data_IF_078201120092
#
_entry.id   IF_078201120092
#
_cell.length_a   1.000
_cell.length_b   1.000
_cell.length_c   1.000
_cell.angle_alpha   90.00
_cell.angle_beta   90.00
_cell.angle_gamma   90.00
#
_symmetry.space_group_name_H-M   'P 1'
#
loop_
_entity.id
_entity.type
_entity.pdbx_description
1 polymer ?
#
# COMPACT_ATOMS: atom_id res chain seq x y z
N UNK A 1 28.11 33.27 -29.10
CA UNK A 1 27.25 33.96 -30.30
C UNK A 1 26.42 35.10 -29.26
N UNK A 2 25.53 34.53 -27.89
CA UNK A 2 24.78 35.54 -27.33
C UNK A 2 25.10 37.13 -26.81
N UNK A 3 26.08 36.89 -26.06
CA UNK A 3 27.28 38.14 -25.58
C UNK A 3 27.69 38.83 -26.94
N UNK A 4 27.81 38.52 -28.04
CA UNK A 4 28.76 39.14 -29.33
C UNK A 4 27.33 39.94 -30.04
N UNK A 5 26.02 39.06 -29.78
CA UNK A 5 24.92 39.78 -30.16
C UNK A 5 24.63 40.91 -29.74
N UNK A 6 24.18 40.55 -27.85
CA UNK A 6 24.05 41.70 -26.95
C UNK A 6 25.26 42.76 -27.39
N UNK A 7 26.53 42.38 -27.30
CA UNK A 7 27.38 43.58 -27.57
C UNK A 7 27.19 44.52 -28.94
N UNK A 8 26.86 43.82 -30.01
CA UNK A 8 25.95 44.61 -31.06
C UNK A 8 25.33 45.34 -30.86
N UNK A 9 23.98 45.12 -30.54
CA UNK A 9 22.57 45.25 -30.23
C UNK A 9 23.18 46.62 -29.19
N UNK A 10 24.10 46.34 -28.40
CA UNK A 10 24.43 47.40 -27.36
C UNK A 10 25.19 49.00 -28.03
N UNK A 11 26.06 48.55 -28.62
CA UNK A 11 26.69 49.45 -29.82
C UNK A 11 26.22 50.06 -30.70
N UNK A 12 24.96 49.14 -31.10
CA UNK A 12 24.16 50.24 -32.09
C UNK A 12 23.24 50.94 -31.61
N UNK A 13 22.51 50.52 -30.41
CA UNK A 13 21.86 51.48 -29.90
C UNK A 13 22.35 52.88 -29.33
N UNK A 14 23.79 52.53 -28.82
CA UNK A 14 24.42 53.76 -28.30
C UNK A 14 24.58 54.66 -29.37
N UNK A 15 24.76 54.29 -30.42
CA UNK A 15 25.15 55.16 -31.57
C UNK A 15 24.26 56.16 -32.08
N UNK A 16 22.96 55.24 -32.29
CA UNK A 16 21.66 56.33 -32.70
C UNK A 16 21.25 56.71 -31.59
N UNK A 17 21.57 56.86 -30.11
CA UNK A 17 21.51 57.16 -28.94
C UNK A 17 22.10 59.03 -28.93
N UNK A 18 23.17 58.74 -29.13
CA UNK A 18 23.99 59.66 -29.68
C UNK A 18 23.95 60.69 -30.95
N UNK A 19 23.30 60.02 -32.39
CA UNK A 19 22.97 60.97 -33.22
C UNK A 19 21.79 61.36 -32.50
N UNK A 20 20.72 61.37 -31.90
CA UNK A 20 19.54 61.71 -31.70
C UNK A 20 19.96 62.47 -30.36
N UNK A 21 20.48 62.56 -29.93
CA UNK A 21 21.13 63.58 -28.84
C UNK A 21 22.13 64.71 -29.36
N UNK A 22 22.76 64.38 -30.26
CA UNK A 22 23.46 65.32 -31.30
C UNK A 22 22.82 66.54 -31.61
N UNK A 23 21.60 65.99 -32.58
CA UNK A 23 20.29 66.58 -33.49
C UNK A 23 19.51 66.99 -32.30
N UNK A 24 18.89 66.87 -31.17
CA UNK A 24 18.27 67.62 -30.12
C UNK A 24 18.82 68.74 -29.63
N UNK A 25 20.13 68.29 -29.07
CA UNK A 25 20.73 69.57 -28.65
C UNK A 25 21.21 70.63 -29.71
N UNK A 26 21.21 70.29 -30.99
CA UNK A 26 21.32 71.44 -32.12
C UNK A 26 20.38 72.43 -32.33
N UNK A 27 19.25 71.49 -32.23
CA UNK A 27 17.71 72.27 -31.86
C UNK A 27 17.30 73.19 -31.04
N UNK A 28 17.42 72.70 -29.55
CA UNK A 28 17.54 73.10 -28.68
C UNK A 28 18.39 74.48 -28.31
N UNK A 29 19.30 74.50 -28.36
CA UNK A 29 20.55 75.27 -27.88
C UNK A 29 20.62 76.40 -29.06
N UNK A 30 19.68 76.88 -30.03
CA UNK A 30 19.47 78.18 -30.44
C UNK A 30 19.18 79.05 -29.80
N UNK A 31 18.62 78.86 -28.29
CA UNK A 31 17.84 80.28 -27.79
C UNK A 31 18.29 79.85 -26.48
N UNK A 32 18.53 78.83 -25.38
CA UNK A 32 18.71 78.91 -24.59
C UNK A 32 19.54 78.94 -23.66
N UNK A 33 19.70 78.90 -22.01
CA UNK A 33 21.12 79.34 -21.35
C UNK A 33 22.02 78.55 -21.14
N UNK A 34 23.23 78.61 -20.30
CA UNK A 34 23.54 77.52 -19.68
C UNK A 34 22.86 76.09 -19.32
N UNK A 35 22.42 76.84 -18.05
CA UNK A 35 22.30 75.96 -17.46
C UNK A 35 20.71 74.80 -17.71
N UNK A 36 20.21 75.08 -18.50
CA UNK A 36 18.83 74.67 -19.50
C UNK A 36 19.72 73.49 -19.96
N UNK A 37 20.96 73.70 -21.32
CA UNK A 37 21.00 72.81 -21.60
C UNK A 37 22.47 71.29 -20.66
N UNK A 38 22.37 71.61 -19.75
CA UNK A 38 22.77 70.51 -18.69
C UNK A 38 21.69 70.29 -18.07
N UNK A 39 20.41 70.23 -17.53
CA UNK A 39 19.50 69.77 -17.29
C UNK A 39 18.91 68.68 -18.44
N UNK A 40 18.59 69.27 -19.18
CA UNK A 40 18.39 68.47 -20.42
C UNK A 40 19.12 67.52 -21.07
N UNK A 41 20.33 67.91 -20.97
CA UNK A 41 21.67 66.67 -21.33
C UNK A 41 21.56 65.21 -19.91
N UNK A 42 20.96 65.79 -18.87
CA UNK A 42 20.80 65.10 -17.68
C UNK A 42 19.47 64.09 -17.53
N UNK A 43 18.45 64.65 -17.79
CA UNK A 43 17.30 64.16 -18.51
C UNK A 43 17.33 63.06 -19.36
N UNK A 44 18.20 63.33 -20.54
CA UNK A 44 18.44 62.79 -21.94
C UNK A 44 19.35 61.27 -21.30
N UNK A 45 20.14 61.72 -20.88
CA UNK A 45 21.15 60.57 -19.98
C UNK A 45 20.97 59.54 -19.19
N UNK A 46 19.42 59.89 -18.60
CA UNK A 46 18.22 58.73 -17.77
C UNK A 46 17.19 58.20 -18.41
N UNK A 47 16.84 58.56 -19.45
CA UNK A 47 15.93 58.27 -20.37
C UNK A 47 16.73 57.34 -21.23
N UNK A 48 17.70 57.50 -22.31
CA UNK A 48 18.79 56.66 -22.40
C UNK A 48 19.18 55.61 -21.53
N UNK A 49 19.31 56.02 -20.44
CA UNK A 49 19.86 54.61 -19.13
C UNK A 49 18.51 53.47 -19.35
N UNK A 50 17.00 54.27 -19.07
CA UNK A 50 15.30 53.42 -18.76
C UNK A 50 15.47 52.65 -20.29
N UNK A 51 15.79 53.37 -21.34
CA UNK A 51 15.47 52.64 -22.54
C UNK A 51 16.49 51.71 -22.73
N UNK A 52 17.74 52.11 -22.71
CA UNK A 52 18.83 50.80 -22.45
C UNK A 52 18.53 49.49 -21.88
N UNK A 53 18.06 49.78 -20.96
CA UNK A 53 17.52 48.88 -19.61
C UNK A 53 16.85 47.87 -20.04
N UNK A 54 15.55 48.19 -20.60
CA UNK A 54 14.69 48.00 -20.77
C UNK A 54 14.70 47.08 -22.28
N UNK A 55 15.46 47.57 -23.00
CA UNK A 55 15.50 46.85 -25.04
C UNK A 55 16.86 45.64 -24.62
N UNK A 56 17.62 46.03 -23.59
CA UNK A 56 18.70 44.82 -23.05
C UNK A 56 17.62 43.65 -22.35
N UNK A 57 16.85 44.08 -21.61
CA UNK A 57 16.02 43.21 -21.15
C UNK A 57 15.17 41.98 -21.77
N UNK A 58 14.75 43.13 -22.67
CA UNK A 58 13.32 42.66 -23.86
C UNK A 58 14.27 41.76 -24.67
N UNK A 59 15.70 42.21 -24.96
CA UNK A 59 15.99 41.22 -26.24
C UNK A 59 16.63 39.98 -25.25
N UNK A 60 16.90 40.49 -24.51
CA UNK A 60 17.84 39.02 -23.31
C UNK A 60 16.26 37.70 -23.39
N UNK A 61 14.96 38.47 -23.08
CA UNK A 61 14.14 37.32 -22.83
C UNK A 61 13.61 36.63 -24.34
N UNK A 62 13.50 37.94 -24.79
CA UNK A 62 13.35 37.66 -26.49
C UNK A 62 14.48 36.43 -26.72
N UNK A 63 15.81 36.44 -26.98
CA UNK A 63 16.89 35.78 -27.39
C UNK A 63 16.87 34.96 -26.86
N UNK A 64 16.99 34.83 -25.29
CA UNK A 64 16.85 33.60 -24.64
C UNK A 64 15.42 31.85 -24.94
N UNK A 65 14.21 32.93 -25.54
CA UNK A 65 13.09 32.26 -25.66
C UNK A 65 13.36 32.15 -27.07
N UNK A 66 13.92 32.40 -27.94
CA UNK A 66 14.02 32.12 -29.54
C UNK A 66 15.42 30.84 -29.44
N UNK A 67 16.31 30.88 -28.76
CA UNK A 67 17.36 29.76 -28.33
C UNK A 67 16.74 28.76 -27.65
N UNK A 68 16.11 28.64 -26.88
CA UNK A 68 15.57 27.92 -25.94
C UNK A 68 14.21 26.75 -26.95
N UNK A 69 14.15 27.87 -28.10
CA UNK A 69 12.99 27.16 -28.75
C UNK A 69 13.30 26.73 -29.94
N UNK A 70 14.35 26.93 -30.79
CA UNK A 70 14.39 26.54 -32.19
C UNK A 70 16.20 26.17 -32.42
N UNK A 71 16.58 25.39 -31.14
CA UNK A 71 18.33 25.12 -31.59
C UNK A 71 18.04 23.48 -30.60
N UNK A 72 19.23 23.08 -30.43
CA UNK A 72 19.54 21.73 -29.81
C UNK A 72 19.09 21.96 -28.77
N UNK A 73 19.24 23.30 -28.00
CA UNK A 73 19.01 23.10 -26.34
C UNK A 73 17.55 23.11 -26.40
N UNK A 74 16.38 23.71 -27.01
CA UNK A 74 14.85 23.87 -27.51
C UNK A 74 14.75 22.34 -27.34
N UNK A 75 15.38 21.72 -28.24
CA UNK A 75 14.88 20.30 -28.15
C UNK A 75 14.74 19.51 -26.67
N UNK A 76 16.02 19.88 -25.81
CA UNK A 76 16.21 19.32 -24.79
C UNK A 76 15.58 19.73 -23.76
N UNK A 77 15.01 21.17 -23.54
CA UNK A 77 14.19 22.17 -22.99
C UNK A 77 12.75 21.74 -23.39
N UNK A 78 12.54 21.29 -24.12
CA UNK A 78 11.14 20.19 -24.70
C UNK A 78 10.99 19.07 -24.05
N UNK A 79 12.36 18.10 -24.16
CA UNK A 79 12.39 16.90 -23.53
C UNK A 79 12.45 17.18 -21.96
N UNK A 80 12.75 18.08 -21.15
CA UNK A 80 12.33 18.05 -20.05
C UNK A 80 10.91 18.51 -19.71
N UNK A 81 10.42 18.90 -20.12
CA UNK A 81 8.98 19.48 -19.98
C UNK A 81 7.85 18.23 -20.31
N UNK A 82 8.48 17.45 -21.48
CA UNK A 82 8.23 16.27 -21.29
C UNK A 82 8.51 15.01 -20.26
N UNK A 83 9.54 14.38 -19.86
CA UNK A 83 9.60 13.86 -18.54
C UNK A 83 9.39 14.82 -17.44
N UNK A 84 9.12 15.75 -16.88
CA UNK A 84 8.34 16.73 -15.90
C UNK A 84 7.00 15.77 -15.77
N UNK A 85 6.29 15.86 -16.59
CA UNK A 85 4.55 14.73 -16.46
C UNK A 85 5.03 13.36 -17.14
N UNK A 86 6.34 12.80 -17.22
CA UNK A 86 6.30 11.49 -17.33
C UNK A 86 5.75 10.33 -16.14
N UNK A 87 4.96 9.56 -15.73
CA UNK A 87 5.50 9.07 -14.21
C UNK A 87 5.37 7.43 -14.53
N UNK A 88 5.49 7.27 -15.94
CA UNK A 88 5.57 5.57 -16.08
C UNK A 88 6.40 5.52 -16.66
N UNK A 89 7.10 4.21 -17.06
CA UNK A 89 7.78 3.88 -18.34
C UNK A 89 7.03 4.20 -19.70
N UNK A 90 6.50 3.66 -19.69
CA UNK A 90 6.02 4.13 -21.00
C UNK A 90 5.70 5.78 -21.39
N UNK A 91 5.40 6.06 -20.38
CA UNK A 91 5.33 7.95 -20.53
C UNK A 91 6.87 8.41 -21.01
N UNK A 92 7.48 7.69 -20.57
CA UNK A 92 9.45 8.24 -20.44
C UNK A 92 9.85 8.16 -22.22
N UNK A 93 9.25 6.35 -22.25
CA UNK A 93 9.36 6.21 -23.67
C UNK A 93 8.73 6.97 -24.58
N UNK A 94 7.54 7.01 -24.30
CA UNK A 94 6.95 8.24 -25.77
C UNK A 94 7.54 9.20 -25.52
N UNK A 95 7.97 9.83 -24.57
CA UNK A 95 8.58 11.40 -24.52
C UNK A 95 10.16 10.98 -25.07
N UNK A 96 10.88 10.19 -25.04
CA UNK A 96 11.78 9.92 -25.76
C UNK A 96 11.72 9.73 -27.29
N UNK A 97 10.78 8.89 -27.71
CA UNK A 97 10.30 8.94 -29.35
C UNK A 97 9.91 10.01 -29.42
N UNK A 98 9.01 10.90 -29.23
CA UNK A 98 8.38 11.80 -29.78
C UNK A 98 9.45 12.87 -29.74
N UNK A 99 10.48 13.15 -29.05
CA UNK A 99 11.34 14.57 -28.95
C UNK A 99 12.83 14.10 -29.22
N UNK A 100 13.34 13.11 -28.44
CA UNK A 100 14.67 12.28 -28.94
C UNK A 100 14.70 11.86 -30.52
N UNK A 101 14.15 11.00 -30.78
CA UNK A 101 14.33 10.19 -31.93
C UNK A 101 13.49 10.93 -32.77
N UNK A 102 12.35 11.01 -33.12
CA UNK A 102 11.62 11.78 -33.99
C UNK A 102 11.87 13.25 -34.49
N UNK A 103 11.82 14.12 -33.23
CA UNK A 103 12.58 15.66 -33.93
C UNK A 103 13.87 15.68 -33.72
N UNK A 104 14.50 15.11 -32.76
CA UNK A 104 16.19 15.01 -32.57
C UNK A 104 17.01 14.09 -33.18
N UNK A 105 16.52 13.15 -33.76
CA UNK A 105 17.54 11.93 -34.22
C UNK A 105 18.41 11.52 -33.07
N UNK A 106 17.88 11.73 -32.07
CA UNK A 106 18.71 11.72 -31.00
C UNK A 106 18.38 9.47 -30.73
N UNK A 107 19.46 8.62 -30.61
CA UNK A 107 19.01 7.75 -30.78
C UNK A 107 19.52 7.28 -28.99
N UNK A 108 18.69 6.34 -27.90
CA UNK A 108 18.25 6.22 -26.54
C UNK A 108 18.58 5.03 -26.53
N UNK A 109 19.27 4.86 -25.49
CA UNK A 109 19.08 3.16 -24.73
C UNK A 109 18.90 3.29 -23.22
N UNK A 110 18.21 2.93 -22.73
CA UNK A 110 18.14 3.41 -21.15
C UNK A 110 18.15 1.39 -20.79
N UNK A 111 19.04 1.24 -19.42
CA UNK A 111 19.21 0.07 -18.99
C UNK A 111 19.20 -0.02 -17.35
N UNK A 112 18.64 -0.88 -17.05
CA UNK A 112 18.89 -1.56 -15.58
C UNK A 112 19.93 -1.81 -15.38
N UNK A 113 21.08 -1.51 -14.98
CA UNK A 113 22.31 -2.13 -14.52
C UNK A 113 22.14 -2.87 -13.37
N UNK A 114 21.26 -3.25 -12.40
CA UNK A 114 21.08 -4.30 -11.32
C UNK A 114 20.88 -5.20 -11.79
N UNK A 115 20.10 -5.12 -12.95
CA UNK A 115 19.60 -6.77 -13.44
C UNK A 115 20.22 -6.60 -15.12
N UNK A 116 21.02 -5.91 -15.56
CA UNK A 116 21.68 -6.09 -17.05
C UNK A 116 20.97 -6.03 -17.90
N UNK A 117 19.27 -5.17 -17.55
CA UNK A 117 18.37 -5.41 -18.54
C UNK A 117 18.28 -4.00 -19.08
N UNK A 118 17.71 -4.20 -20.68
CA UNK A 118 17.33 -2.97 -21.46
C UNK A 118 15.99 -3.18 -21.65
N UNK A 119 15.50 -1.92 -20.67
CA UNK A 119 14.28 -1.45 -20.47
C UNK A 119 13.85 -0.86 -21.89
N UNK A 120 14.91 0.21 -22.33
CA UNK A 120 14.57 0.46 -23.65
C UNK A 120 15.35 0.94 -24.73
N UNK A 121 15.23 0.80 -26.27
CA UNK A 121 16.19 1.03 -26.90
C UNK A 121 15.95 1.40 -28.07
N UNK A 122 16.36 2.91 -28.84
CA UNK A 122 15.87 3.17 -30.41
C UNK A 122 15.90 1.81 -31.77
N UNK A 123 14.56 1.49 -31.76
CA UNK A 123 14.94 0.40 -32.57
C UNK A 123 15.41 1.01 -34.07
N UNK A 124 15.19 2.19 -34.18
CA UNK A 124 15.70 2.69 -36.02
C UNK A 124 17.50 2.88 -35.77
N UNK A 125 18.31 3.09 -34.94
CA UNK A 125 19.23 3.63 -34.77
C UNK A 125 20.10 2.60 -34.19
N UNK A 126 20.13 1.77 -33.49
CA UNK A 126 20.81 0.54 -32.22
C UNK A 126 20.53 -0.74 -33.45
N UNK A 127 21.49 -0.74 -34.21
CA UNK A 127 21.61 -1.96 -34.46
C UNK A 127 21.49 -3.47 -34.06
N UNK A 128 22.11 -3.52 -32.83
CA UNK A 128 22.25 -4.96 -31.78
C UNK A 128 22.09 -3.73 -30.62
N UNK A 129 20.66 -3.84 -29.89
CA UNK A 129 20.85 -3.52 -28.19
C UNK A 129 21.68 -4.11 -27.14
N UNK A 130 22.38 -5.49 -27.42
CA UNK A 130 22.74 -6.44 -26.80
C UNK A 130 24.32 -6.14 -26.98
N UNK A 131 25.20 -5.93 -28.01
CA UNK A 131 26.12 -5.95 -28.45
C UNK A 131 26.30 -3.99 -27.57
N UNK A 132 25.91 -3.32 -28.22
CA UNK A 132 25.84 -1.65 -27.79
C UNK A 132 25.98 -1.80 -25.98
N UNK A 133 24.68 -2.52 -25.36
CA UNK A 133 25.34 -2.66 -24.04
C UNK A 133 26.02 -3.40 -23.28
N UNK A 134 26.89 -4.44 -24.29
CA UNK A 134 28.23 -5.16 -23.28
C UNK A 134 29.39 -3.96 -24.20
N UNK A 135 29.56 -3.51 -24.78
CA UNK A 135 30.51 -2.12 -25.20
C UNK A 135 29.93 -0.90 -24.03
N UNK A 136 29.22 -0.43 -23.40
CA UNK A 136 28.58 0.53 -22.73
C UNK A 136 29.37 0.00 -21.44
N UNK A 137 29.53 -1.43 -21.02
CA UNK A 137 29.83 -2.13 -20.00
C UNK A 137 30.97 -2.10 -19.78
N UNK A 138 31.79 -2.57 -20.93
CA UNK A 138 33.25 -2.34 -20.80
C UNK A 138 33.52 -0.98 -20.42
N UNK A 139 33.01 -0.33 -21.03
CA UNK A 139 33.88 1.14 -21.20
C UNK A 139 32.91 2.06 -19.55
N UNK A 140 31.80 1.87 -19.39
CA UNK A 140 30.97 2.28 -18.00
C UNK A 140 30.87 1.01 -17.23
N UNK A 141 31.29 0.87 -16.44
CA UNK A 141 30.69 -0.07 -15.12
C UNK A 141 29.92 0.47 -14.49
N UNK A 142 29.64 -0.63 -13.28
CA UNK A 142 28.46 -0.02 -12.39
C UNK A 142 28.18 0.92 -11.26
N UNK A 143 29.53 1.84 -10.94
CA UNK A 143 30.01 2.25 -9.83
C UNK A 143 29.89 3.72 -10.15
N UNK A 144 29.09 4.10 -10.94
CA UNK A 144 29.29 5.27 -11.58
C UNK A 144 27.90 6.43 -10.65
N UNK A 145 28.80 7.23 -10.07
CA UNK A 145 28.15 8.34 -8.88
C UNK A 145 26.74 8.92 -9.81
N UNK A 146 25.79 8.53 -9.00
CA UNK A 146 24.51 9.96 -9.70
C UNK A 146 24.84 11.56 -10.49
N UNK A 147 24.35 11.33 -11.52
CA UNK A 147 24.97 12.96 -12.35
C UNK A 147 24.17 12.23 -13.49
N UNK A 148 25.70 13.17 -14.88
CA UNK A 148 25.39 13.24 -15.77
C UNK A 148 26.52 13.42 -16.51
N UNK A 149 26.88 12.66 -17.56
CA UNK A 149 28.38 12.88 -18.11
C UNK A 149 28.24 12.87 -19.40
N UNK A 150 29.66 12.75 -20.56
CA UNK A 150 29.65 13.04 -21.93
C UNK A 150 30.85 11.95 -22.39
N UNK A 151 30.39 11.85 -23.57
CA UNK A 151 31.26 10.78 -24.29
C UNK A 151 31.28 11.37 -25.65
N UNK A 152 32.97 11.20 -26.20
CA UNK A 152 32.96 10.88 -27.57
C UNK A 152 32.69 9.81 -28.54
N UNK A 153 33.31 9.73 -29.75
CA UNK A 153 32.93 8.71 -30.72
C UNK A 153 33.33 7.56 -30.26
N UNK A 154 34.40 7.28 -29.67
CA UNK A 154 34.83 6.24 -29.18
C UNK A 154 34.58 5.98 -28.06
N UNK A 155 33.46 5.96 -27.45
CA UNK A 155 32.89 5.68 -25.70
C UNK A 155 33.66 6.33 -24.28
N UNK A 156 34.88 7.27 -24.99
CA UNK A 156 35.90 7.67 -24.29
C UNK A 156 34.89 9.05 -23.56
N UNK A 157 35.34 9.24 -21.66
CA UNK A 157 34.55 10.40 -21.52
C UNK A 157 35.45 11.88 -21.77
N UNK A 158 34.57 12.87 -22.01
CA UNK A 158 34.57 13.85 -22.64
C UNK A 158 34.36 15.10 -21.63
N UNK A 159 35.27 16.24 -21.26
CA UNK A 159 34.67 16.85 -19.72
C UNK A 159 33.83 18.50 -20.77
N UNK A 160 34.40 18.73 -22.01
CA UNK A 160 34.10 19.64 -22.96
C UNK A 160 32.71 18.46 -23.54
N UNK A 161 31.64 19.49 -23.60
CA UNK A 161 30.97 19.26 -24.93
C UNK A 161 31.14 19.24 -26.08
N UNK A 162 32.25 20.43 -26.51
CA UNK A 162 32.19 20.62 -28.20
C UNK A 162 33.01 18.81 -28.83
N UNK A 163 33.35 18.27 -27.95
CA UNK A 163 33.91 16.86 -28.37
C UNK A 163 33.01 15.85 -28.21
N UNK A 164 32.00 15.78 -27.58
CA UNK A 164 30.86 15.28 -26.65
C UNK A 164 29.76 14.64 -28.32
N UNK A 165 29.91 13.14 -28.32
CA UNK A 165 28.83 12.59 -29.28
C UNK A 165 27.91 11.50 -28.35
N UNK A 166 27.48 11.89 -27.41
CA UNK A 166 26.20 11.15 -26.66
C UNK A 166 26.47 11.95 -24.82
N UNK A 167 25.46 11.99 -24.29
CA UNK A 167 25.66 12.16 -23.09
C UNK A 167 24.64 11.02 -22.08
N UNK A 168 25.25 10.68 -20.80
CA UNK A 168 24.04 9.75 -20.03
C UNK A 168 24.02 9.75 -18.94
N UNK A 169 22.79 9.89 -18.28
CA UNK A 169 22.39 10.11 -17.00
C UNK A 169 22.62 8.86 -16.44
N UNK A 170 23.04 8.78 -14.99
CA UNK A 170 22.94 7.47 -13.81
C UNK A 170 22.38 8.22 -12.88
N UNK A 171 21.47 7.35 -12.39
CA UNK A 171 20.29 7.73 -11.19
C UNK A 171 20.28 6.01 -10.63
N UNK A 172 21.08 6.50 -9.22
CA UNK A 172 20.82 4.79 -8.38
C UNK A 172 21.39 3.47 -9.47
N UNK A 173 20.66 2.68 -9.54
CA UNK A 173 21.51 1.89 -10.94
C UNK A 173 20.96 1.72 -12.14
N UNK A 174 20.03 2.93 -12.63
CA UNK A 174 19.74 3.07 -13.62
C UNK A 174 20.41 4.20 -14.66
N UNK A 175 20.77 3.57 -16.16
CA UNK A 175 21.46 4.41 -17.04
C UNK A 175 20.42 4.54 -18.14
N UNK A 176 20.60 5.92 -18.49
CA UNK A 176 20.05 6.14 -20.13
C UNK A 176 20.99 6.62 -21.04
N UNK A 177 21.38 6.52 -22.35
CA UNK A 177 22.24 6.94 -23.00
C UNK A 177 21.71 7.71 -23.77
N UNK A 178 21.93 8.84 -24.19
CA UNK A 178 21.74 9.68 -25.35
C UNK A 178 23.04 9.72 -26.65
N UNK A 179 23.18 9.26 -27.49
CA UNK A 179 24.06 9.01 -28.89
C UNK A 179 23.38 10.48 -29.87
N UNK A 180 24.02 11.41 -29.98
CA UNK A 180 23.37 12.13 -30.61
C UNK A 180 25.14 12.94 -31.55
N UNK A 181 24.51 13.54 -32.75
CA UNK A 181 25.58 14.12 -33.66
C UNK A 181 26.48 15.13 -32.97
N UNK A 182 26.10 16.00 -32.27
CA UNK A 182 26.91 17.10 -31.84
C UNK A 182 25.87 17.53 -30.31
N UNK A 183 26.83 17.81 -29.36
CA UNK A 183 26.34 18.13 -28.03
C UNK A 183 26.72 19.71 -27.48
N UNK A 184 28.05 19.89 -28.93
CA UNK A 184 29.01 21.22 -28.52
C UNK A 184 27.84 22.98 -28.09
N UNK A 185 26.52 22.67 -28.93
CA UNK A 185 25.57 24.16 -28.42
C UNK A 185 24.91 23.86 -27.56
N UNK A 186 24.76 22.47 -26.52
CA UNK A 186 24.35 22.23 -25.00
C UNK A 186 24.75 23.05 -24.03
N UNK A 187 24.13 24.01 -23.49
CA UNK A 187 24.27 24.72 -22.25
C UNK A 187 24.78 23.50 -20.84
N UNK A 188 25.16 23.69 -19.78
CA UNK A 188 25.83 22.82 -18.93
C UNK A 188 24.55 23.13 -17.78
N UNK A 189 23.84 24.06 -17.62
CA UNK A 189 22.69 24.01 -17.12
C UNK A 189 21.45 23.47 -17.46
N UNK A 190 21.22 22.98 -18.49
CA UNK A 190 20.00 22.34 -19.19
C UNK A 190 20.00 20.97 -18.77
N UNK A 191 21.63 20.27 -18.35
CA UNK A 191 21.92 19.15 -18.11
C UNK A 191 21.39 18.83 -16.91
N UNK A 192 21.90 19.69 -15.71
CA UNK A 192 21.26 19.56 -14.43
C UNK A 192 20.15 19.67 -14.29
N UNK A 193 19.15 20.53 -15.13
CA UNK A 193 17.75 20.55 -15.36
C UNK A 193 17.17 18.73 -15.37
N UNK A 194 17.98 18.41 -16.64
CA UNK A 194 17.55 17.05 -16.87
C UNK A 194 17.20 16.15 -16.38
N UNK A 195 18.70 16.24 -15.50
CA UNK A 195 19.02 15.48 -14.40
C UNK A 195 18.00 15.23 -13.08
N UNK A 196 17.59 16.16 -12.75
CA UNK A 196 16.64 16.43 -11.75
C UNK A 196 15.42 15.94 -12.10
N UNK A 197 15.20 16.26 -13.49
CA UNK A 197 13.29 15.46 -13.67
C UNK A 197 13.94 14.41 -14.31
N UNK A 198 15.11 13.44 -14.33
CA UNK A 198 14.95 12.25 -14.86
C UNK A 198 15.00 11.58 -13.12
N UNK A 199 15.65 12.23 -12.23
CA UNK A 199 15.72 11.95 -10.88
C UNK A 199 14.26 11.43 -10.48
N UNK A 200 13.33 13.19 -10.49
CA UNK A 200 12.17 13.08 -10.24
C UNK A 200 11.23 12.39 -11.24
N UNK A 201 11.44 11.66 -12.33
CA UNK A 201 10.70 10.17 -12.94
C UNK A 201 10.71 8.89 -12.28
N UNK A 202 12.10 8.65 -11.94
CA UNK A 202 11.93 7.37 -11.37
C UNK A 202 11.51 7.10 -9.75
N UNK A 203 11.76 8.62 -9.15
CA UNK A 203 11.17 8.44 -7.55
C UNK A 203 9.61 8.06 -8.42
N UNK A 204 9.10 8.66 -9.01
CA UNK A 204 7.46 8.77 -9.21
C UNK A 204 7.33 7.37 -10.25
N UNK A 205 7.67 6.90 -11.14
CA UNK A 205 7.83 5.70 -11.08
C UNK A 205 7.68 4.50 -10.55
N UNK A 206 9.02 4.30 -9.74
CA UNK A 206 8.92 3.49 -8.43
C UNK A 206 7.51 3.36 -7.48
N UNK A 207 7.26 4.74 -6.89
CA UNK A 207 6.02 5.30 -6.14
C UNK A 207 4.95 4.40 -6.39
N UNK A 208 4.55 4.75 -8.08
CA UNK A 208 3.44 4.20 -8.65
C UNK A 208 3.13 3.06 -8.86
N UNK A 209 4.56 2.58 -9.27
CA UNK A 209 4.96 0.80 -9.63
C UNK A 209 4.59 -0.11 -7.92
N UNK A 210 5.02 0.90 -6.74
CA UNK A 210 4.89 0.05 -5.37
C UNK A 210 3.42 0.38 -5.43
N UNK A 211 2.79 1.44 -5.20
CA UNK A 211 1.58 1.93 -5.27
C UNK A 211 0.52 0.74 -5.99
N UNK A 212 0.62 0.05 -7.20
CA UNK A 212 -0.17 -0.67 -7.96
C UNK A 212 0.20 -1.89 -7.50
N UNK A 213 1.15 -2.28 -7.22
CA UNK A 213 1.80 -3.74 -6.68
C UNK A 213 0.79 -3.82 -5.03
N UNK A 214 0.92 -2.82 -4.51
CA UNK A 214 0.03 -3.06 -3.00
C UNK A 214 -1.69 -2.86 -3.68
N UNK A 215 -2.37 -2.24 -4.40
CA UNK A 215 -3.52 -1.99 -4.62
C UNK A 215 -3.80 -3.43 -5.35
N UNK A 216 -2.69 -4.14 -6.18
CA UNK A 216 -3.13 -5.56 -6.15
C UNK A 216 -3.11 -6.75 -5.60
N UNK A 217 -2.40 -6.52 -4.68
CA UNK A 217 -2.45 -7.18 -3.49
C UNK A 217 -3.65 -7.02 -2.75
N UNK A 218 -4.12 -5.83 -2.16
CA UNK A 218 -5.48 -5.78 -1.28
C UNK A 218 -6.23 -6.15 -1.96
N UNK A 219 -6.99 -6.13 -3.19
CA UNK A 219 -8.18 -7.18 -3.90
C UNK A 219 -7.90 -7.95 -3.89
N UNK A 220 -6.58 -8.97 -3.69
CA UNK A 220 -6.29 -10.32 -3.74
C UNK A 220 -6.95 -10.86 -2.11
N UNK A 221 -6.37 -10.28 -1.05
CA UNK A 221 -6.51 -10.61 0.51
C UNK A 221 -8.24 -9.84 0.57
N UNK A 222 -8.76 -8.99 -0.05
CA UNK A 222 -10.43 -8.86 -0.02
C UNK A 222 -11.10 -10.07 -0.51
N UNK A 223 -10.95 -10.74 -1.91
CA UNK A 223 -11.14 -11.96 -2.47
C UNK A 223 -11.22 -13.39 -1.38
N UNK A 224 -9.78 -13.45 -0.72
CA UNK A 224 -9.31 -14.48 0.10
C UNK A 224 -10.49 -14.21 1.56
N UNK A 225 -10.62 -12.97 2.20
CA UNK A 225 -11.76 -12.45 3.02
C UNK A 225 -13.31 -12.87 2.63
N UNK A 226 -13.69 -12.85 1.24
CA UNK A 226 -15.09 -13.15 1.10
C UNK A 226 -14.90 -14.88 0.96
N UNK A 227 -13.72 -15.11 -0.12
CA UNK A 227 -13.68 -16.53 0.11
C UNK A 227 -14.08 -17.32 1.49
N UNK A 228 -13.01 -16.79 2.54
CA UNK A 228 -12.73 -17.49 4.04
C UNK A 228 -14.17 -17.39 4.79
N UNK A 229 -15.17 -16.28 4.53
CA UNK A 229 -16.62 -15.43 5.17
C UNK A 229 -17.53 -16.79 4.39
N UNK A 230 -16.88 -17.06 3.16
CA UNK A 230 -17.99 -18.15 2.71
C UNK A 230 -18.26 -19.37 3.59
N UNK A 231 -17.26 -20.32 4.12
CA UNK A 231 -16.92 -21.50 5.10
C UNK A 231 -17.77 -21.23 6.30
N UNK A 232 -18.41 -19.75 7.07
CA UNK A 232 -18.75 -19.52 7.59
C UNK A 232 -20.28 -19.59 7.66
N UNK A 233 -21.17 -19.84 8.31
CA UNK A 233 -23.04 -20.11 8.67
C UNK A 233 -23.17 -18.50 7.76
N UNK A 234 -23.61 -18.27 6.52
CA UNK A 234 -24.71 -16.85 6.15
C UNK A 234 -25.36 -16.55 7.23
N UNK A 235 -26.33 -17.26 7.55
CA UNK A 235 -27.57 -16.97 8.11
C UNK A 235 -27.69 -18.27 9.38
N UNK A 236 -27.62 -18.33 10.65
CA UNK A 236 -27.95 -18.77 11.66
C UNK A 236 -29.33 -19.79 11.67
N UNK A 237 -29.48 -21.00 11.83
CA UNK A 237 -30.05 -22.13 11.65
C UNK A 237 -31.41 -21.52 12.87
N UNK A 238 -32.69 -21.54 12.52
CA UNK A 238 -34.00 -21.29 13.35
C UNK A 238 -34.14 -22.53 13.91
N UNK A 239 -33.78 -22.53 15.36
CA UNK A 239 -33.92 -23.91 16.10
C UNK A 239 -34.95 -23.79 17.06
N UNK A 240 -35.86 -24.72 16.97
CA UNK A 240 -36.87 -24.75 17.98
C UNK A 240 -36.15 -24.45 19.58
N UNK A 241 -37.02 -23.64 20.65
CA UNK A 241 -36.24 -23.93 21.77
C UNK A 241 -34.83 -22.93 21.65
N UNK A 242 -34.45 -22.52 20.71
CA UNK A 242 -33.09 -22.07 20.78
C UNK A 242 -33.13 -20.62 19.90
N UNK A 243 -32.25 -19.77 20.72
CA UNK A 243 -32.30 -18.08 20.00
C UNK A 243 -30.76 -18.37 20.09
N UNK A 244 -30.26 -18.09 18.92
CA UNK A 244 -28.84 -18.23 18.67
C UNK A 244 -28.41 -16.85 18.00
N UNK A 245 -27.33 -16.19 18.68
CA UNK A 245 -26.73 -15.14 17.52
C UNK A 245 -24.79 -15.59 17.78
N UNK A 246 -24.15 -15.16 16.87
CA UNK A 246 -22.93 -15.04 16.79
C UNK A 246 -22.44 -13.55 16.17
N UNK A 247 -21.09 -13.49 16.57
CA UNK A 247 -20.39 -12.23 15.76
C UNK A 247 -19.12 -12.67 15.96
N UNK A 248 -18.65 -12.02 14.61
CA UNK A 248 -17.34 -12.28 14.18
C UNK A 248 -16.66 -11.12 13.73
N UNK A 249 -15.50 -10.62 14.21
CA UNK A 249 -14.71 -9.86 13.82
C UNK A 249 -13.53 -10.11 13.73
N UNK A 250 -13.36 -10.06 12.59
CA UNK A 250 -11.36 -10.73 12.52
C UNK A 250 -10.75 -9.21 12.52
N UNK A 251 -9.11 -9.49 13.33
CA UNK A 251 -8.13 -8.11 13.44
C UNK A 251 -7.55 -7.32 12.25
N UNK A 252 -7.72 -8.41 10.85
CA UNK A 252 -7.00 -7.93 9.82
C UNK A 252 -8.13 -8.37 8.43
N UNK A 253 -7.76 -8.99 7.28
CA UNK A 253 -8.80 -9.02 6.50
C UNK A 253 -9.46 -10.38 6.33
N UNK A 254 -8.16 -11.33 6.75
CA UNK A 254 -8.50 -12.64 7.33
C UNK A 254 -8.21 -13.41 8.67
N UNK A 255 -8.97 -14.56 9.14
CA UNK A 255 -9.24 -14.94 10.68
C UNK A 255 -8.41 -16.21 10.54
N UNK A 256 -7.88 -16.65 11.77
CA UNK A 256 -8.04 -18.09 12.18
C UNK A 256 -9.30 -18.70 13.10
N UNK A 257 -10.22 -17.83 13.44
CA UNK A 257 -11.31 -17.68 13.97
C UNK A 257 -12.47 -18.97 13.18
N UNK A 258 -13.31 -19.16 13.48
CA UNK A 258 -14.45 -20.04 12.87
C UNK A 258 -15.21 -20.30 14.11
N UNK A 259 -16.49 -20.66 13.52
CA UNK A 259 -17.63 -21.02 14.20
C UNK A 259 -18.94 -21.87 13.07
N UNK A 260 -19.70 -22.81 13.93
CA UNK A 260 -20.51 -23.06 13.07
C UNK A 260 -21.66 -23.38 13.94
N UNK A 261 -23.35 -23.56 13.24
CA UNK A 261 -23.99 -24.30 14.07
C UNK A 261 -24.70 -25.14 13.09
N UNK A 262 -24.67 -26.16 13.53
CA UNK A 262 -25.29 -27.31 12.26
C UNK A 262 -26.64 -28.21 13.12
N UNK A 263 -28.19 -28.11 12.77
CA UNK A 263 -28.89 -28.90 12.77
C UNK A 263 -28.50 -30.74 12.78
N UNK A 264 -28.94 -31.21 13.51
CA UNK A 264 -28.50 -32.81 12.77
C UNK A 264 -29.53 -33.33 13.01
N UNK A 265 -30.63 -33.10 13.87
CA UNK A 265 -32.09 -33.83 14.07
C UNK A 265 -32.76 -32.50 14.30
N UNK A 266 -34.13 -33.01 14.47
CA UNK A 266 -35.39 -32.07 15.37
C UNK A 266 -35.04 -31.49 16.33
N UNK A 267 -34.08 -32.36 16.94
CA UNK A 267 -33.86 -31.97 18.80
C UNK A 267 -32.39 -32.28 19.04
N UNK A 268 -31.35 -32.68 18.09
CA UNK A 268 -29.91 -32.61 18.33
C UNK A 268 -29.34 -31.26 17.24
N UNK A 269 -28.09 -30.41 17.90
CA UNK A 269 -27.61 -29.51 17.06
C UNK A 269 -26.55 -29.76 17.77
N UNK A 270 -25.72 -29.32 16.79
CA UNK A 270 -24.07 -29.29 16.74
C UNK A 270 -23.45 -27.81 16.87
N UNK A 271 -23.03 -27.21 17.67
CA UNK A 271 -22.69 -26.13 17.83
C UNK A 271 -20.88 -26.30 18.17
N UNK A 272 -20.09 -25.49 17.16
CA UNK A 272 -18.89 -25.27 17.39
C UNK A 272 -18.31 -23.87 17.26
N UNK A 273 -16.94 -23.19 17.69
CA UNK A 273 -16.06 -22.07 17.86
C UNK A 273 -14.41 -22.84 18.03
N UNK A 274 -13.68 -22.44 17.25
CA UNK A 274 -12.47 -22.77 17.38
C UNK A 274 -11.77 -21.70 16.76
N UNK A 275 -10.14 -21.73 17.33
CA UNK A 275 -9.25 -20.52 16.88
C UNK A 275 -8.00 -21.38 16.36
N UNK A 276 -7.59 -20.89 14.90
CA UNK A 276 -6.36 -22.05 14.50
C UNK A 276 -5.11 -20.53 14.78
N UNK A 277 -4.18 -21.67 15.42
CA UNK A 277 -2.53 -20.68 15.77
C UNK A 277 -2.08 -20.07 15.04
N UNK A 278 -2.01 -18.69 15.00
CA UNK A 278 -1.23 -18.00 14.11
C UNK A 278 -2.09 -17.24 13.55
N UNK A 279 -1.91 -15.90 12.45
CA UNK A 279 -2.22 -15.10 11.26
C UNK A 279 -2.23 -15.30 10.16
N UNK A 280 -3.55 -14.70 9.43
CA UNK A 280 -3.17 -14.67 8.23
C UNK A 280 -3.68 -15.76 7.37
N UNK A 281 -2.87 -15.58 6.08
CA UNK A 281 -3.47 -16.97 5.01
C UNK A 281 -3.11 -17.78 5.37
N UNK A 282 -2.21 -18.48 6.60
CA UNK A 282 -1.97 -20.24 6.52
C UNK A 282 -2.86 -20.99 7.86
N UNK A 283 -3.68 -19.75 8.43
CA UNK A 283 -4.92 -20.09 9.56
C UNK A 283 -6.07 -19.98 9.16
N UNK A 284 -6.56 -19.25 8.16
CA UNK A 284 -7.06 -18.85 7.02
C UNK A 284 -7.68 -20.22 6.42
N UNK A 285 -6.35 -20.69 5.86
CA UNK A 285 -6.86 -22.08 4.92
C UNK A 285 -6.81 -23.25 5.73
N UNK A 286 -6.35 -23.28 7.74
CA UNK A 286 -6.65 -24.27 8.14
C UNK A 286 -7.95 -24.17 8.54
N UNK A 287 -8.37 -23.19 8.76
CA UNK A 287 -9.72 -22.53 9.16
C UNK A 287 -10.76 -23.63 8.11
N UNK A 288 -10.57 -23.43 6.98
CA UNK A 288 -11.21 -23.82 5.61
C UNK A 288 -11.32 -25.03 5.57
N UNK A 289 -10.30 -25.76 6.15
CA UNK A 289 -10.40 -27.40 6.41
C UNK A 289 -10.85 -27.85 7.39
N UNK A 290 -10.98 -27.40 8.64
CA UNK A 290 -11.14 -27.79 9.73
C UNK A 290 -13.09 -27.33 9.38
N UNK A 291 -13.12 -26.63 9.08
CA UNK A 291 -14.77 -26.04 8.56
C UNK A 291 -15.00 -27.22 7.86
N UNK A 292 -14.66 -27.68 6.22
CA UNK A 292 -14.84 -28.74 5.72
C UNK A 292 -14.76 -30.07 6.00
N UNK A 293 -13.91 -30.36 6.70
CA UNK A 293 -13.83 -31.67 7.70
C UNK A 293 -15.02 -32.05 8.64
N UNK A 294 -15.35 -30.68 9.02
CA UNK A 294 -16.74 -31.05 9.92
C UNK A 294 -18.07 -31.23 9.29
N UNK A 295 -17.62 -30.41 8.16
CA UNK A 295 -19.23 -30.37 7.59
C UNK A 295 -19.46 -31.74 6.47
N UNK A 296 -18.50 -32.47 6.09
CA UNK A 296 -18.68 -33.43 5.10
C UNK A 296 -18.61 -34.57 6.40
N UNK A 297 -18.44 -35.24 7.27
CA UNK A 297 -18.83 -36.12 8.22
C UNK A 297 -19.90 -36.30 8.17
N UNK A 298 -20.24 -37.86 7.97
CA UNK A 298 -21.60 -38.10 8.11
C UNK A 298 -22.30 -38.44 9.70
N UNK A 299 -21.37 -38.80 10.44
CA UNK A 299 -21.68 -38.92 12.25
C UNK A 299 -21.55 -37.65 12.84
N UNK A 300 -22.55 -36.82 13.03
CA UNK A 300 -22.03 -35.61 13.40
C UNK A 300 -22.37 -35.59 15.72
N UNK A 301 -23.25 -36.73 15.89
CA UNK A 301 -23.22 -37.07 17.25
C UNK A 301 -21.80 -37.35 17.76
N UNK A 302 -20.95 -38.12 17.28
CA UNK A 302 -19.62 -38.52 18.00
C UNK A 302 -18.86 -37.63 17.33
N UNK A 303 -18.92 -36.73 18.77
CA UNK A 303 -17.78 -35.64 18.52
C UNK A 303 -16.70 -35.92 18.83
N UNK A 304 -16.09 -37.26 19.62
CA UNK A 304 -14.50 -37.62 19.52
C UNK A 304 -14.24 -38.22 17.90
N UNK A 305 -15.29 -38.57 17.16
CA UNK A 305 -15.03 -39.00 15.90
C UNK A 305 -14.30 -37.56 15.24
N UNK A 306 -15.32 -36.42 15.35
CA UNK A 306 -15.21 -35.24 15.57
C UNK A 306 -13.61 -35.08 14.73
N UNK A 307 -13.37 -34.75 16.32
CA UNK A 307 -11.74 -34.09 16.68
C UNK A 307 -10.75 -34.85 16.42
N UNK A 308 -11.31 -36.42 16.14
CA UNK A 308 -9.64 -36.86 15.69
C UNK A 308 -9.81 -36.86 14.14
N UNK A 309 -11.18 -36.58 13.40
CA UNK A 309 -10.85 -36.29 12.21
C UNK A 309 -10.45 -35.22 12.11
N UNK A 310 -10.25 -34.03 12.23
CA UNK A 310 -9.77 -32.58 12.21
C UNK A 310 -8.48 -33.09 12.51
N UNK A 311 -8.01 -33.44 13.57
CA UNK A 311 -6.67 -33.67 13.79
C UNK A 311 -5.85 -34.11 13.20
N UNK A 312 -6.67 -35.49 12.20
CA UNK A 312 -5.66 -36.00 11.29
C UNK A 312 -5.71 -35.19 10.35
N UNK A 313 -6.52 -34.23 9.93
CA UNK A 313 -6.68 -33.48 8.98
C UNK A 313 -5.49 -32.22 8.91
N UNK A 314 -5.47 -31.69 9.84
CA UNK A 314 -4.92 -31.29 10.52
C UNK A 314 -3.18 -31.30 10.06
N UNK A 315 -2.71 -32.44 10.83
CA UNK A 315 -1.76 -33.10 10.92
C UNK A 315 -1.43 -33.70 9.49
N UNK A 316 -1.88 -33.94 8.26
CA UNK A 316 -1.91 -33.71 7.16
C UNK A 316 -1.54 -32.99 6.25
N UNK A 317 -1.38 -31.80 6.47
CA UNK A 317 -1.14 -30.94 5.76
C UNK A 317 0.67 -30.71 6.22
N UNK A 318 1.15 -31.23 7.02
CA UNK A 318 2.60 -31.43 7.26
C UNK A 318 3.80 -29.82 7.72
N UNK A 319 2.91 -29.02 8.56
CA UNK A 319 2.63 -27.96 9.32
C UNK A 319 3.16 -28.13 10.40
N UNK A 320 4.34 -27.49 10.94
CA UNK A 320 5.23 -28.38 12.59
C UNK A 320 4.29 -27.38 13.52
N UNK A 321 3.96 -26.32 13.31
CA UNK A 321 3.77 -25.31 14.11
C UNK A 321 2.13 -24.99 14.19
N UNK A 322 1.35 -25.76 13.45
CA UNK A 322 -0.44 -24.90 13.04
C UNK A 322 -1.27 -26.23 13.73
N UNK A 323 -1.64 -25.83 15.06
CA UNK A 323 -3.04 -26.35 15.91
C UNK A 323 -4.24 -25.32 15.58
N UNK A 324 -5.22 -25.92 16.24
CA UNK A 324 -6.44 -25.47 16.75
C UNK A 324 -7.05 -25.94 18.01
N UNK A 325 -6.99 -24.62 18.63
CA UNK A 325 -8.07 -24.60 19.70
C UNK A 325 -9.86 -24.62 19.74
N UNK A 326 -10.57 -25.60 20.20
CA UNK A 326 -11.81 -25.71 19.64
C UNK A 326 -12.66 -25.96 20.61
N UNK A 327 -14.04 -25.73 20.57
CA UNK A 327 -15.15 -25.87 21.35
C UNK A 327 -16.01 -26.83 20.46
N UNK A 328 -16.11 -28.00 20.80
CA UNK A 328 -17.32 -28.72 20.37
C UNK A 328 -18.33 -29.33 20.97
N UNK A 329 -19.85 -28.86 20.64
CA UNK A 329 -21.10 -29.24 21.78
C UNK A 329 -22.14 -29.71 21.09
N UNK A 330 -22.80 -31.05 21.50
CA UNK A 330 -24.07 -31.67 20.98
C UNK A 330 -25.05 -31.08 21.60
N UNK A 331 -26.15 -30.06 21.61
CA UNK A 331 -27.19 -29.58 22.22
C UNK A 331 -28.18 -30.44 22.19
N UNK A 332 -28.50 -31.16 23.12
CA UNK A 332 -30.12 -32.15 23.17
C UNK A 332 -31.30 -30.94 23.60
N UNK A 333 -32.42 -30.48 22.97
CA UNK A 333 -33.36 -29.72 23.36
C UNK A 333 -34.51 -30.43 23.74
N UNK A 334 -34.46 -31.89 23.67
CA UNK A 334 -35.35 -32.93 24.71
C UNK A 334 -34.70 -33.23 25.79
N UNK A 335 -33.51 -33.63 25.65
CA UNK A 335 -32.86 -34.05 27.24
C UNK A 335 -32.53 -32.56 27.82
N UNK A 336 -32.16 -31.77 27.63
CA UNK A 336 -32.18 -30.28 27.82
C UNK A 336 -30.75 -30.40 28.27
N UNK A 337 -29.64 -31.29 27.40
CA UNK A 337 -27.98 -31.22 28.12
C UNK A 337 -27.43 -30.73 26.74
N UNK A 338 -26.06 -30.43 27.12
CA UNK A 338 -24.90 -30.32 25.91
C UNK A 338 -23.75 -31.21 26.58
N UNK A 339 -23.76 -31.75 25.32
CA UNK A 339 -22.46 -33.05 25.22
C UNK A 339 -21.19 -32.30 24.64
N UNK A 340 -20.46 -32.08 25.16
CA UNK A 340 -19.32 -31.10 24.77
C UNK A 340 -17.56 -31.70 25.04
N UNK A 341 -16.72 -31.52 23.97
CA UNK A 341 -15.38 -31.71 23.96
C UNK A 341 -14.81 -30.25 24.03
N UNK A 342 -13.95 -29.88 25.38
CA UNK A 342 -13.07 -28.38 25.07
C UNK A 342 -12.29 -28.88 24.64
N UNK A 343 -11.57 -28.54 23.26
CA UNK A 343 -9.75 -28.92 22.79
C UNK A 343 -9.20 -27.47 23.50
N UNK A 344 -8.86 -27.39 24.30
CA UNK A 344 -7.82 -26.35 25.32
C UNK A 344 -8.50 -24.89 24.60
N UNK A 345 -9.62 -25.01 24.29
CA UNK A 345 -10.28 -23.15 24.37
C UNK A 345 -10.58 -22.76 25.25
N UNK A 346 -10.35 -21.26 25.51
CA UNK A 346 -11.01 -20.40 26.43
C UNK A 346 -12.66 -21.32 27.00
N UNK A 347 -12.31 -21.28 28.60
CA UNK A 347 -13.75 -22.19 28.94
C UNK A 347 -14.76 -21.67 28.51
N UNK A 348 -15.97 -21.99 27.72
CA UNK A 348 -17.47 -21.84 27.42
C UNK A 348 -18.25 -21.43 29.16
N UNK A 349 -19.26 -20.44 29.13
CA UNK A 349 -20.09 -20.34 30.12
C UNK A 349 -21.18 -20.72 29.95
N UNK A 350 -21.64 -21.45 30.70
CA UNK A 350 -23.58 -21.54 31.01
C UNK A 350 -23.55 -20.61 31.90
N UNK A 351 -24.74 -19.87 31.99
CA UNK A 351 -25.29 -18.62 32.80
C UNK A 351 -26.77 -18.76 33.18
N UNK A 352 -26.86 -19.52 34.55
CA UNK A 352 -28.14 -20.12 35.03
C UNK A 352 -28.69 -18.78 35.60
N UNK A 353 -30.14 -19.00 35.93
CA UNK A 353 -30.87 -18.03 36.61
C UNK A 353 -30.41 -18.49 38.17
N UNK A 354 -30.21 -17.59 39.12
CA UNK A 354 -29.91 -17.97 40.53
C UNK A 354 -30.75 -17.18 41.34
N UNK A 355 -31.09 -16.83 42.61
CA UNK A 355 -31.47 -16.34 44.05
C UNK A 355 -30.64 -15.20 43.70
N UNK A 356 -29.45 -15.20 43.38
CA UNK A 356 -28.51 -14.08 43.48
C UNK A 356 -28.38 -13.33 42.33
N UNK A 357 -29.03 -13.53 41.54
CA UNK A 357 -28.68 -12.69 39.58
C UNK A 357 -28.05 -14.15 39.04
N UNK A 358 -27.32 -14.10 37.85
CA UNK A 358 -26.57 -14.99 37.12
C UNK A 358 -25.78 -16.22 37.85
N UNK A 359 -25.90 -17.25 38.20
CA UNK A 359 -24.76 -18.38 38.30
C UNK A 359 -23.94 -18.87 36.86
N UNK A 360 -22.83 -18.52 36.95
CA UNK A 360 -21.68 -19.12 36.12
C UNK A 360 -21.37 -20.65 36.57
N UNK A 361 -21.25 -21.36 35.27
CA UNK A 361 -20.89 -22.80 35.12
C UNK A 361 -19.55 -22.88 34.13
N UNK A 362 -18.89 -23.06 33.93
CA UNK A 362 -17.49 -22.91 33.10
C UNK A 362 -17.78 -24.44 32.66
N UNK A 363 -17.58 -24.52 31.27
CA UNK A 363 -17.12 -25.67 30.41
C UNK A 363 -15.74 -26.27 30.69
N UNK A 364 -15.03 -26.94 31.54
CA UNK A 364 -13.42 -27.04 31.55
C UNK A 364 -12.94 -27.59 30.22
N UNK A 365 -11.88 -27.62 29.87
CA UNK A 365 -11.25 -28.01 28.77
C UNK A 365 -11.28 -29.81 29.42
N UNK A 366 -11.27 -30.71 27.98
CA UNK A 366 -11.30 -31.75 28.89
C UNK A 366 -10.76 -33.03 27.74
N UNK A 367 -9.85 -31.92 26.66
CA UNK A 367 -8.63 -32.54 25.39
C UNK A 367 -7.89 -31.36 25.02
N UNK A 368 -7.01 -32.11 24.70
CA UNK A 368 -5.69 -31.08 24.27
C UNK A 368 -5.56 -30.63 22.62
N UNK A 369 -4.75 -29.37 22.24
CA UNK A 369 -4.92 -28.77 21.39
C UNK A 369 -4.86 -29.72 20.01
N UNK A 370 -5.53 -29.48 18.87
CA UNK A 370 -5.99 -30.20 18.01
C UNK A 370 -4.94 -30.15 16.84
N UNK A 371 -4.37 -31.06 16.40
CA UNK A 371 -3.03 -30.55 14.81
C UNK A 371 -1.75 -31.21 15.59
N UNK A 372 -1.72 -31.28 16.52
CA UNK A 372 -0.30 -31.77 17.28
C UNK A 372 -0.22 -32.70 18.16
N UNK A 373 -0.72 -32.83 19.24
CA UNK A 373 -0.75 -33.78 20.45
C UNK A 373 -1.82 -34.89 19.84
N UNK A 374 -1.43 -36.10 20.20
CA UNK A 374 -1.88 -37.27 19.84
C UNK A 374 -3.50 -37.48 20.83
N UNK A 375 -4.24 -37.90 20.03
CA UNK A 375 -5.88 -37.55 20.65
C UNK A 375 -6.16 -39.08 20.75
N UNK A 376 -5.75 -39.72 22.17
CA UNK A 376 -6.00 -41.22 22.21
C UNK A 376 -6.88 -41.05 23.53
N UNK A 377 -7.15 -40.24 24.40
CA UNK A 377 -8.37 -40.87 25.17
C UNK A 377 -9.14 -39.11 25.39
N UNK A 378 -9.63 -38.95 24.58
CA UNK A 378 -10.91 -37.65 24.47
C UNK A 378 -12.15 -38.93 25.24
N UNK A 379 -12.57 -37.89 26.35
CA UNK A 379 -13.98 -38.51 26.95
C UNK A 379 -14.89 -37.24 26.67
N UNK A 380 -16.10 -37.30 26.08
CA UNK A 380 -17.19 -36.03 25.60
C UNK A 380 -17.40 -36.00 27.53
N UNK A 381 -17.67 -34.43 27.90
CA UNK A 381 -18.31 -34.30 28.96
C UNK A 381 -19.82 -33.83 28.83
N UNK A 382 -20.48 -34.20 29.82
CA UNK A 382 -21.78 -33.93 29.26
C UNK A 382 -22.77 -32.74 30.86
N UNK A 383 -23.26 -31.86 30.59
CA UNK A 383 -23.98 -30.23 31.28
C UNK A 383 -25.20 -30.65 31.23
N UNK A 384 -26.43 -30.38 32.52
CA UNK A 384 -27.55 -30.06 31.72
C UNK A 384 -27.84 -28.59 31.65
N UNK A 385 -28.41 -28.35 30.86
CA UNK A 385 -29.17 -26.94 30.46
C UNK A 385 -30.78 -26.75 31.15
N UNK A 386 -30.85 -25.60 31.33
CA UNK A 386 -32.52 -25.33 32.14
C UNK A 386 -33.09 -24.11 30.70
N UNK A 387 -34.02 -24.31 31.13
CA UNK A 387 -35.32 -22.96 30.40
C UNK A 387 -34.89 -21.08 30.58
N UNK A 388 -34.18 -20.34 30.31
CA UNK A 388 -33.50 -19.63 30.16
C UNK A 388 -32.13 -19.13 30.77
N UNK A 389 -31.58 -20.49 30.68
CA UNK A 389 -29.97 -20.50 30.35
C UNK A 389 -29.46 -20.09 29.16
N UNK A 390 -28.21 -19.29 29.41
CA UNK A 390 -27.72 -18.71 28.07
C UNK A 390 -25.81 -19.75 28.19
N UNK A 391 -25.20 -19.99 27.16
CA UNK A 391 -24.61 -20.72 26.94
C UNK A 391 -23.86 -19.41 26.31
N UNK A 392 -22.42 -19.24 26.46
CA UNK A 392 -21.54 -18.39 25.72
C UNK A 392 -20.52 -19.07 25.43
N UNK A 393 -19.79 -19.45 24.01
CA UNK A 393 -18.56 -19.71 23.49
C UNK A 393 -17.77 -18.46 22.96
N UNK A 394 -16.88 -18.12 23.22
CA UNK A 394 -15.72 -17.07 22.73
C UNK A 394 -14.46 -17.55 22.68
N UNK A 395 -14.63 -17.00 21.57
CA UNK A 395 -12.56 -16.89 21.27
C UNK A 395 -11.57 -16.19 22.17
N UNK A 396 -10.55 -16.10 22.54
CA UNK A 396 -9.11 -15.81 23.37
C UNK A 396 -9.67 -14.15 23.23
N UNK A 397 -9.47 -13.85 22.56
CA UNK A 397 -9.78 -12.33 21.42
C UNK A 397 -10.87 -11.20 22.50
N UNK A 398 -11.81 -12.40 23.15
CA UNK A 398 -12.93 -11.57 24.02
C UNK A 398 -12.24 -11.12 25.13
N UNK A 399 -11.65 -12.44 26.11
CA UNK A 399 -11.07 -12.51 27.52
C UNK A 399 -9.27 -11.57 27.77
N UNK A 400 -8.62 -12.12 26.75
CA UNK A 400 -7.56 -11.12 26.56
C UNK A 400 -7.56 -9.86 26.75
N UNK A 401 -8.62 -9.03 25.83
CA UNK A 401 -8.82 -8.17 25.30
C UNK A 401 -8.29 -6.79 27.10
N UNK A 402 -6.54 -6.40 26.38
CA UNK A 402 -6.29 -5.24 27.09
C UNK A 402 -6.81 -4.20 27.36
N UNK A 403 -6.96 -3.07 28.36
CA UNK A 403 -7.17 -1.82 28.83
C UNK A 403 -5.81 -1.43 28.58
N UNK A 404 -5.92 0.27 28.86
CA UNK A 404 -4.08 1.05 28.71
C UNK A 404 -3.48 0.33 29.69
N UNK A 405 -3.51 0.13 30.85
CA UNK A 405 -2.89 -0.59 31.74
C UNK A 405 -2.42 -2.06 31.84
N UNK A 406 -2.91 -2.62 30.65
CA UNK A 406 -2.49 -4.03 30.27
C UNK A 406 -3.69 -5.00 31.15
N UNK A 407 -4.33 -4.92 31.76
CA UNK A 407 -5.18 -5.97 32.25
C UNK A 407 -5.88 -6.38 31.46
N UNK A 408 -6.73 -7.48 31.57
CA UNK A 408 -7.06 -8.54 30.87
C UNK A 408 -8.83 -8.64 31.20
N UNK A 409 -9.49 -8.38 30.48
CA UNK A 409 -11.21 -8.02 30.73
C UNK A 409 -11.42 -9.52 31.00
N UNK A 410 -11.03 -10.64 30.95
CA UNK A 410 -11.53 -11.26 31.44
C UNK A 410 -11.30 -11.39 33.17
N UNK A 411 -10.21 -11.33 33.48
CA UNK A 411 -9.88 -11.16 34.53
C UNK A 411 -10.44 -10.12 35.75
N UNK A 412 -11.60 -9.63 35.05
CA UNK A 412 -12.16 -8.27 35.90
C UNK A 412 -13.46 -8.59 35.98
N UNK A 413 -13.84 -7.98 37.45
CA UNK A 413 -15.43 -8.00 37.68
C UNK A 413 -16.21 -7.60 37.33
N UNK A 414 -15.88 -6.30 36.08
CA UNK A 414 -16.81 -5.56 35.01
C UNK A 414 -17.19 -6.97 33.95
N UNK A 415 -16.62 -7.93 33.56
CA UNK A 415 -16.81 -8.42 32.37
C UNK A 415 -17.70 -10.43 33.20
N UNK A 416 -17.73 -10.38 34.81
CA UNK A 416 -18.23 -11.22 35.54
C UNK A 416 -19.42 -10.11 35.48
N UNK A 417 -19.91 -9.76 35.76
CA UNK A 417 -21.09 -8.48 35.99
C UNK A 417 -21.87 -8.49 35.47
N UNK A 418 -21.32 -8.30 33.74
CA UNK A 418 -21.82 -7.98 32.37
C UNK A 418 -22.53 -9.23 32.56
N UNK A 419 -21.99 -10.28 32.54
CA UNK A 419 -22.55 -11.78 32.34
C UNK A 419 -23.64 -11.97 32.93
N UNK A 420 -23.34 -11.76 33.79
CA UNK A 420 -24.64 -12.15 35.17
C UNK A 420 -25.67 -11.45 34.99
N UNK A 421 -25.71 -10.01 34.52
CA UNK A 421 -26.95 -9.00 33.82
C UNK A 421 -27.47 -8.98 32.86
N UNK A 422 -26.84 -9.56 31.90
CA UNK A 422 -26.98 -9.37 30.13
C UNK A 422 -27.50 -10.67 30.21
N UNK A 423 -27.06 -11.83 30.31
CA UNK A 423 -27.90 -13.17 30.28
C UNK A 423 -29.31 -13.55 30.01
N UNK A 424 -30.28 -12.43 30.91
CA UNK A 424 -31.38 -12.98 30.29
C UNK A 424 -32.41 -11.94 29.22
N UNK A 425 -31.34 -11.34 28.25
CA UNK A 425 -31.63 -10.38 27.23
C UNK A 425 -32.09 -11.79 25.87
N UNK A 426 -31.99 -11.46 25.10
CA UNK A 426 -32.04 -12.12 23.53
C UNK A 426 -30.46 -12.43 23.81
N UNK A 427 -30.21 -13.45 22.53
CA UNK A 427 -28.95 -14.03 22.56
C UNK A 427 -28.09 -13.04 22.00
N UNK A 428 -29.07 -11.90 20.68
CA UNK A 428 -28.10 -10.98 20.16
C UNK A 428 -28.11 -9.42 20.92
N UNK A 429 -28.91 -9.38 21.33
CA UNK A 429 -28.66 -8.53 22.67
C UNK A 429 -27.48 -8.61 23.76
N UNK A 430 -27.36 -9.89 24.05
CA UNK A 430 -26.42 -10.20 25.12
C UNK A 430 -24.98 -10.17 24.78
N UNK A 431 -24.99 -10.83 23.30
CA UNK A 431 -23.64 -10.57 22.33
C UNK A 431 -23.18 -8.83 22.06
N UNK A 432 -23.99 -8.20 21.67
CA UNK A 432 -23.64 -7.01 21.64
C UNK A 432 -23.44 -5.96 22.70
N UNK A 433 -23.76 -6.26 24.14
CA UNK A 433 -23.45 -5.61 25.04
C UNK A 433 -22.17 -5.90 25.74
N UNK A 434 -21.35 -7.51 25.09
CA UNK A 434 -20.32 -7.96 25.31
C UNK A 434 -19.68 -6.80 24.46
N UNK A 435 -19.70 -7.47 23.30
CA UNK A 435 -19.02 -6.46 22.15
C UNK A 435 -18.97 -5.14 22.56
N UNK A 436 -19.59 -4.29 22.86
CA UNK A 436 -19.49 -2.75 23.64
C UNK A 436 -18.70 -2.74 24.86
N UNK A 437 -18.70 -3.48 25.47
CA UNK A 437 -17.93 -3.64 27.03
C UNK A 437 -16.70 -4.12 26.08
N UNK A 438 -16.30 -4.74 25.00
CA UNK A 438 -14.59 -5.37 24.71
C UNK A 438 -14.35 -3.66 23.93
N UNK A 439 -14.84 -3.19 22.98
CA UNK A 439 -14.52 -2.11 22.31
C UNK A 439 -14.13 -0.76 23.31
N UNK A 440 -15.44 -1.15 24.36
CA UNK A 440 -15.07 0.34 25.45
C UNK A 440 -13.74 0.23 26.02
N UNK A 441 -13.56 -1.22 26.79
CA UNK A 441 -12.31 -1.66 27.42
C UNK A 441 -10.92 -1.31 26.92
N UNK A 442 -11.01 -1.55 25.54
CA UNK A 442 -9.60 -1.52 24.66
C UNK A 442 -8.94 -0.35 24.34
N UNK A 443 -10.46 0.75 24.25
CA UNK A 443 -10.13 2.44 23.86
C UNK A 443 -10.43 2.18 22.46
N UNK A 444 -10.85 1.09 21.91
CA UNK A 444 -11.37 0.76 20.62
C UNK A 444 -9.97 0.34 19.40
N UNK A 445 -8.83 -0.81 20.69
CA UNK A 445 -8.00 -0.87 19.51
C UNK A 445 -8.23 -2.79 19.93
N UNK A 446 -8.45 -3.23 19.17
CA UNK A 446 -8.91 -4.90 19.04
C UNK A 446 -7.20 -5.42 18.42
N UNK A 447 -6.35 -6.36 19.51
CA UNK A 447 -5.42 -6.80 19.31
C UNK A 447 -5.31 -8.62 18.43
N UNK A 448 -6.23 -8.89 18.98
CA UNK A 448 -7.18 -10.23 18.23
C UNK A 448 -8.07 -10.21 17.27
N UNK A 449 -8.51 -11.58 16.68
CA UNK A 449 -10.14 -11.23 16.22
C UNK A 449 -10.67 -11.73 17.52
N UNK A 450 -11.78 -11.50 17.16
CA UNK A 450 -13.33 -11.51 17.90
C UNK A 450 -14.57 -12.42 17.42
N UNK A 451 -14.48 -13.51 18.08
CA UNK A 451 -15.88 -14.63 17.56
C UNK A 451 -16.67 -14.94 19.26
N UNK A 452 -17.49 -15.12 18.78
CA UNK A 452 -18.24 -15.29 19.99
C UNK A 452 -19.84 -16.06 19.38
N UNK A 453 -20.39 -17.10 20.00
CA UNK A 453 -21.24 -17.58 19.36
C UNK A 453 -22.28 -17.82 20.51
N UNK A 454 -23.43 -17.15 20.88
CA UNK A 454 -23.98 -17.38 22.32
C UNK A 454 -25.37 -18.52 21.87
N UNK A 455 -26.16 -19.36 22.76
CA UNK A 455 -27.36 -19.89 22.74
C UNK A 455 -27.90 -19.84 23.70
N UNK A 456 -29.12 -18.97 24.04
CA UNK A 456 -30.22 -18.79 25.18
C UNK A 456 -31.29 -20.07 24.97
N UNK A 457 -31.77 -21.10 25.69
CA UNK A 457 -32.54 -21.86 25.57
C UNK A 457 -33.83 -21.26 25.95
N UNK A 458 -34.73 -21.51 24.92
CA UNK A 458 -35.76 -20.67 25.61
C UNK A 458 -37.07 -21.70 26.03
N UNK A 459 -38.25 -21.43 26.29
CA UNK A 459 -39.48 -22.46 26.19
C UNK A 459 -39.90 -22.83 25.27
N UNK A 460 -40.53 -24.46 25.12
CA UNK A 460 -41.01 -24.79 23.69
C UNK A 460 -42.25 -23.94 23.51
N UNK A 461 -42.14 -22.78 22.41
CA UNK A 461 -43.50 -22.48 21.43
C UNK A 461 -44.32 -23.80 21.66
#
# INVERSE_FOLDING_TARGET
MLKQKQALVTVLSFIIACILFTLITFALTKNAGFVFSWVTAFIFLCVLFIIRHNVNRFLSERLERKILYEGDTGLLARFIERVRFSYTLDDFIKSVCDVCEDEGGISVLYVDKSENRILYGSPSHIASREETLQRLNLNFNTDWKDGYYFFDGDMGLVSDTSAARGFFLVSEKRHVYFFCRYTRLFDKVIFEKLFEEFKRFQLCEKTITKMSEISSLSKEWALLADTQKSFLPQTLPKIPKLDIAAYYRPLVNVSGDYYTVLPISEEKNLVMLGDVSGKGLAAALIMGLVMNTVKILKDKENLRSIIISVDKAIKSMNLDDKYTVMFIGLIDTKKMTVKYINASMSDPVIISRSLEGGRLRYLKSNASLVGIIAMEDIEPAEEKLYTGDMLLIASDGVSETMNETGIELGETDQYERLLKKSFVKSARSFINDISDLVFAYSGGQIRDDITMLAVKVGESV
#
